data_IF_336626733096
#
_entry.id   IF_336626733096
#
_cell.length_a   1.000
_cell.length_b   1.000
_cell.length_c   1.000
_cell.angle_alpha   90.00
_cell.angle_beta   90.00
_cell.angle_gamma   90.00
#
_symmetry.space_group_name_H-M   'P 1'
#
loop_
_entity.id
_entity.type
_entity.pdbx_description
1 polymer ?
#
# COMPACT_ATOMS: atom_id res chain seq x y z
N UNK A 1 21.84 2.15 27.21
CA UNK A 1 21.01 0.93 26.98
C UNK A 1 20.25 2.25 25.91
N UNK A 2 20.12 1.70 25.11
CA UNK A 2 19.37 2.38 23.16
C UNK A 2 17.86 2.46 23.42
N UNK A 3 16.81 3.07 23.53
CA UNK A 3 15.86 3.28 23.45
C UNK A 3 15.02 2.26 22.58
N UNK A 4 14.35 1.55 22.93
CA UNK A 4 13.35 1.16 21.82
C UNK A 4 12.75 1.77 20.44
N UNK A 5 12.79 1.24 19.37
CA UNK A 5 11.89 1.60 18.18
C UNK A 5 10.98 2.25 18.25
N UNK A 6 10.63 3.58 17.95
CA UNK A 6 9.15 3.99 18.41
C UNK A 6 8.62 3.39 17.22
N UNK A 7 6.91 2.90 17.16
CA UNK A 7 6.28 2.44 16.46
C UNK A 7 5.48 3.38 15.86
N UNK A 8 4.31 3.45 15.23
CA UNK A 8 2.93 4.04 15.18
C UNK A 8 1.99 2.59 14.24
N UNK A 9 0.77 2.65 14.42
CA UNK A 9 -0.26 1.70 13.71
C UNK A 9 -0.39 2.38 12.30
N UNK A 10 -0.39 1.73 11.22
CA UNK A 10 -0.62 2.36 10.17
C UNK A 10 -1.71 1.02 9.62
N UNK A 11 -2.91 1.88 9.14
CA UNK A 11 -4.10 0.85 8.78
C UNK A 11 -3.77 0.19 7.57
N UNK A 12 -3.72 -1.42 8.06
CA UNK A 12 -3.98 -2.59 6.60
C UNK A 12 -5.81 -2.01 5.80
N UNK A 13 -5.60 -1.93 4.27
CA UNK A 13 -6.79 -1.81 3.52
C UNK A 13 -6.76 -3.38 2.99
N UNK A 14 -8.53 -3.09 3.07
CA UNK A 14 -8.92 -4.69 2.54
C UNK A 14 -9.66 -4.29 1.19
N UNK A 15 -10.80 -4.58 1.31
CA UNK A 15 -11.83 -4.42 0.08
C UNK A 15 -11.97 -2.53 0.30
N UNK A 16 -12.25 -2.05 -0.81
CA UNK A 16 -12.78 -0.79 -0.95
C UNK A 16 -14.02 -0.68 -1.31
N UNK A 17 -14.46 -0.22 -0.57
CA UNK A 17 -16.32 0.18 -0.75
C UNK A 17 -16.73 0.95 -1.49
N UNK A 18 -17.50 0.81 -2.53
CA UNK A 18 -17.74 1.57 -3.40
C UNK A 18 -17.93 3.11 -3.07
N UNK A 19 -17.56 4.23 -3.68
CA UNK A 19 -17.92 5.42 -3.14
C UNK A 19 -17.05 6.25 -1.93
N UNK A 20 -16.48 5.39 -1.44
CA UNK A 20 -16.11 5.95 -0.25
C UNK A 20 -14.11 6.20 -0.25
N UNK A 21 -13.63 7.05 0.18
CA UNK A 21 -12.52 7.36 -0.02
C UNK A 21 -11.25 6.08 0.72
N UNK A 22 -10.31 5.75 0.22
CA UNK A 22 -9.60 4.64 0.11
C UNK A 22 -8.86 4.70 1.84
N UNK A 23 -8.92 5.61 2.20
CA UNK A 23 -8.66 5.46 3.70
C UNK A 23 -9.82 5.62 5.08
N UNK A 24 -10.61 5.13 4.32
CA UNK A 24 -12.20 5.40 5.52
C UNK A 24 -12.05 3.78 6.14
N UNK A 25 -12.77 4.31 7.55
CA UNK A 25 -12.63 3.14 8.74
C UNK A 25 -13.26 1.99 7.88
N UNK A 26 -14.09 2.35 6.83
CA UNK A 26 -15.06 0.83 6.73
C UNK A 26 -14.07 -0.04 5.58
N UNK A 27 -13.00 0.43 4.92
CA UNK A 27 -11.78 -0.33 4.65
C UNK A 27 -11.11 -0.72 5.18
N UNK A 28 -10.72 0.08 6.31
CA UNK A 28 -9.73 -1.02 7.06
C UNK A 28 -9.48 -2.58 7.93
N UNK A 29 -9.23 -3.32 7.67
CA UNK A 29 -9.51 -4.19 7.87
C UNK A 29 -7.89 -5.32 9.28
N UNK A 30 -7.31 -4.29 9.43
CA UNK A 30 -6.24 -4.45 10.30
C UNK A 30 -5.43 -3.34 10.54
N UNK A 31 -4.65 -3.24 12.04
CA UNK A 31 -3.60 -1.96 11.72
C UNK A 31 -2.19 -2.85 11.85
N UNK A 32 -0.74 -2.24 11.14
CA UNK A 32 0.30 -2.98 11.30
C UNK A 32 1.38 -1.92 11.96
N UNK A 33 1.64 -2.23 12.83
CA UNK A 33 3.19 -1.09 13.16
C UNK A 33 4.15 -1.24 12.59
N UNK A 34 4.83 0.40 12.32
CA UNK A 34 5.58 0.71 11.50
C UNK A 34 6.37 1.55 12.11
N UNK A 35 8.20 1.70 12.06
CA UNK A 35 8.79 2.38 12.72
C UNK A 35 8.56 3.80 12.11
N UNK A 36 8.27 4.77 13.02
CA UNK A 36 7.75 6.01 12.78
C UNK A 36 8.18 7.06 11.81
N UNK A 37 10.10 6.48 12.40
CA UNK A 37 10.58 7.46 10.78
C UNK A 37 10.55 7.13 9.02
N UNK A 38 9.70 6.38 9.03
CA UNK A 38 9.48 5.79 7.82
C UNK A 38 8.04 6.14 7.41
N UNK A 39 7.83 6.92 6.03
CA UNK A 39 6.71 7.51 5.76
C UNK A 39 5.83 6.73 5.31
N UNK A 40 4.50 6.25 5.71
CA UNK A 40 3.84 5.34 5.56
C UNK A 40 2.16 6.05 5.58
N UNK A 41 1.27 5.96 4.51
CA UNK A 41 -0.24 6.14 5.12
C UNK A 41 -1.03 5.17 4.91
N UNK A 42 -0.84 3.94 4.59
CA UNK A 42 -1.29 2.57 4.94
C UNK A 42 -0.81 1.31 4.09
N UNK A 43 -1.29 0.42 4.32
CA UNK A 43 -0.55 -0.60 3.89
C UNK A 43 -1.64 -1.90 3.01
N UNK A 44 -1.10 -2.83 2.18
CA UNK A 44 -2.29 -3.35 1.71
C UNK A 44 -1.16 -4.64 1.51
N UNK A 45 -1.90 -5.55 1.62
CA UNK A 45 -1.80 -7.34 1.82
C UNK A 45 -1.56 -7.73 0.58
N UNK A 46 -0.69 -8.38 -0.41
CA UNK A 46 -0.36 -8.94 -1.30
C UNK A 46 -1.06 -10.02 -1.97
N UNK A 47 -1.65 -10.55 -2.97
CA UNK A 47 -1.75 -11.73 -3.44
C UNK A 47 -1.69 -12.28 -4.16
N UNK A 48 -1.51 -13.12 -4.42
CA UNK A 48 -1.44 -13.75 -5.96
C UNK A 48 0.85 -13.74 -6.43
N UNK A 49 0.81 -13.62 -7.16
CA UNK A 49 2.64 -13.88 -8.05
C UNK A 49 3.18 -12.62 -8.79
N UNK A 50 1.57 -11.54 -9.33
CA UNK A 50 2.00 -11.17 -10.04
C UNK A 50 3.27 -9.64 -9.98
N UNK A 51 3.69 -9.93 -8.61
CA UNK A 51 4.81 -8.76 -7.96
C UNK A 51 5.98 -9.49 -7.75
N UNK A 52 6.21 -10.68 -8.16
CA UNK A 52 7.40 -11.81 -7.63
C UNK A 52 8.85 -11.15 -8.50
N UNK A 53 8.88 -10.83 -9.50
CA UNK A 53 9.60 -10.17 -10.25
C UNK A 53 10.53 -8.18 -9.27
N UNK A 54 9.46 -8.17 -8.36
CA UNK A 54 9.92 -7.23 -7.57
C UNK A 54 10.05 -7.39 -6.49
N UNK A 55 10.22 -8.81 -6.12
CA UNK A 55 10.26 -9.16 -4.80
C UNK A 55 9.07 -8.85 -3.52
N UNK A 56 8.33 -8.85 -4.21
CA UNK A 56 6.61 -9.08 -3.27
C UNK A 56 6.26 -10.43 -4.16
N UNK A 57 5.93 -11.17 -2.42
CA UNK A 57 5.25 -12.41 -2.71
C UNK A 57 3.62 -11.96 -2.18
N UNK A 58 3.37 -13.34 -2.40
CA UNK A 58 2.27 -13.75 -2.05
C UNK A 58 2.02 -13.70 -0.23
N UNK A 59 0.83 -12.50 0.35
CA UNK A 59 0.67 -12.66 1.68
C UNK A 59 1.69 -11.36 2.19
N UNK A 60 2.63 -10.53 1.42
CA UNK A 60 3.68 -9.60 1.80
C UNK A 60 2.62 -8.34 2.12
N UNK A 61 3.22 -7.92 3.00
CA UNK A 61 2.28 -6.81 3.63
C UNK A 61 3.50 -4.99 2.75
N UNK A 62 2.94 -4.51 2.11
CA UNK A 62 3.47 -3.04 1.58
C UNK A 62 2.78 -1.95 1.71
N UNK A 63 4.06 -1.17 2.41
CA UNK A 63 3.34 -0.08 3.06
C UNK A 63 3.70 1.28 2.00
N UNK A 64 2.54 1.87 1.67
CA UNK A 64 1.96 2.77 0.68
C UNK A 64 2.22 3.99 1.03
N UNK A 65 2.42 5.23 0.49
CA UNK A 65 2.56 6.23 0.64
C UNK A 65 2.10 7.39 -0.34
N UNK A 66 0.81 8.44 -0.03
CA UNK A 66 0.13 8.58 -1.05
C UNK A 66 0.77 10.03 -1.48
N UNK A 67 0.60 9.86 -3.34
CA UNK A 67 1.87 10.94 -3.47
C UNK A 67 0.42 11.50 -4.93
N UNK A 68 0.99 12.39 -5.20
CA UNK A 68 -0.08 13.51 -6.25
C UNK A 68 0.46 12.67 -7.85
N UNK A 69 1.83 11.63 -8.20
CA UNK A 69 1.86 11.24 -9.30
C UNK A 69 3.12 10.31 -8.78
N UNK A 70 3.12 9.21 -9.96
CA UNK A 70 3.65 8.48 -9.85
C UNK A 70 5.02 8.73 -11.12
N UNK A 71 6.22 8.20 -10.87
CA UNK A 71 7.61 8.40 -11.63
C UNK A 71 7.40 7.06 -12.69
N UNK A 72 7.63 7.53 -13.79
CA UNK A 72 7.81 6.17 -15.02
C UNK A 72 8.42 5.08 -14.44
N UNK A 73 7.68 3.54 -14.48
CA UNK A 73 8.30 2.62 -13.92
C UNK A 73 8.30 2.37 -12.42
N UNK A 74 7.71 3.36 -11.80
CA UNK A 74 7.35 2.47 -10.27
C UNK A 74 5.97 2.03 -10.01
N UNK A 75 6.24 1.14 -9.18
CA UNK A 75 4.92 0.21 -8.66
C UNK A 75 4.03 1.43 -7.70
N UNK A 76 3.18 1.29 -8.06
CA UNK A 76 2.03 1.95 -7.64
C UNK A 76 0.76 1.43 -6.90
N UNK A 77 -0.12 1.56 -6.16
CA UNK A 77 -1.04 1.02 -5.37
C UNK A 77 -2.38 1.73 -6.60
N UNK A 78 -3.08 0.54 -7.02
CA UNK A 78 -4.00 1.46 -8.42
C UNK A 78 -5.54 0.52 -7.84
N UNK A 79 -6.84 1.17 -7.71
CA UNK A 79 -7.77 0.95 -7.68
C UNK A 79 -8.88 0.42 -8.72
N UNK A 80 -9.10 -0.64 -8.80
CA UNK A 80 -9.64 -1.30 -9.86
C UNK A 80 -10.70 -2.61 -9.31
N UNK A 81 -12.14 -1.88 -9.54
CA UNK A 81 -13.70 -2.48 -9.14
C UNK A 81 -13.47 -2.48 -7.99
N UNK A 82 -13.28 -1.58 -6.70
CA UNK A 82 -13.24 -1.85 -5.68
C UNK A 82 -12.25 -2.32 -4.50
N UNK A 83 -10.80 -2.93 -5.64
CA UNK A 83 -9.96 -3.48 -5.14
C UNK A 83 -8.57 -2.84 -5.40
N UNK A 84 -7.82 -2.70 -4.13
CA UNK A 84 -6.61 -2.16 -4.16
C UNK A 84 -5.31 -3.00 -4.84
N UNK A 85 -4.73 -3.15 -5.60
CA UNK A 85 -3.95 -4.04 -5.94
C UNK A 85 -2.05 -3.26 -6.66
N UNK A 86 -1.82 -3.63 -6.37
CA UNK A 86 -0.12 -3.52 -7.14
C UNK A 86 0.42 -3.35 -8.78
N UNK A 87 0.56 -2.52 -9.33
CA UNK A 87 0.68 -2.61 -10.47
C UNK A 87 2.16 -1.31 -10.79
N UNK A 88 2.70 -2.05 -11.85
CA UNK A 88 3.81 -1.43 -12.70
C UNK A 88 3.52 -0.14 -13.24
N UNK A 89 3.85 1.07 -13.20
CA UNK A 89 2.74 2.06 -13.84
C UNK A 89 3.94 2.80 -14.95
N UNK A 90 4.06 2.75 -15.87
CA UNK A 90 4.26 3.26 -17.46
C UNK A 90 3.82 4.40 -17.91
N UNK A 91 4.37 5.44 -17.97
CA UNK A 91 3.59 6.34 -19.24
C UNK A 91 4.18 6.65 -20.56
N UNK A 92 3.45 6.53 -21.15
CA UNK A 92 4.13 6.83 -22.70
C UNK A 92 3.50 8.10 -23.21
N UNK A 93 4.09 8.95 -23.86
CA UNK A 93 4.27 10.06 -24.34
C UNK A 93 3.43 9.91 -25.63
N UNK A 94 2.55 11.35 -25.54
CA UNK A 94 1.46 11.35 -27.04
C UNK A 94 2.22 12.31 -27.92
#
# INVERSE_FOLDING_TARGET
>A
MEPLPQTRPVPVIGNIACGMPILAEENVEDYAELDIRVKADFALRCHGDSMVNAHIFDGDLVFIRKQPYVENGEIAAVVIDGEATLKRVYKYPN
#
